data_IF_823078671057
#
_entry.id   IF_823078671057
#
_cell.length_a   1.000
_cell.length_b   1.000
_cell.length_c   1.000
_cell.angle_alpha   90.00
_cell.angle_beta   90.00
_cell.angle_gamma   90.00
#
_symmetry.space_group_name_H-M   'P 1'
#
loop_
_entity.id
_entity.type
_entity.pdbx_description
1 polymer ?
#
# COMPACT_ATOMS: atom_id res chain seq x y z
N UNK A 1 -7.90 -64.31 32.80
CA UNK A 1 -6.31 -65.40 32.53
C UNK A 1 -6.32 -65.94 31.12
N UNK A 2 -7.52 -65.69 30.06
CA UNK A 2 -7.37 -65.89 28.55
C UNK A 2 -6.77 -64.79 27.55
N UNK A 3 -6.63 -63.61 28.33
CA UNK A 3 -6.48 -62.38 27.13
C UNK A 3 -4.88 -61.69 27.58
N UNK A 4 -4.61 -62.44 28.80
CA UNK A 4 -3.22 -62.32 29.33
C UNK A 4 -2.29 -63.28 28.93
N UNK A 5 -2.82 -64.38 28.58
CA UNK A 5 -2.23 -65.91 27.78
C UNK A 5 -2.07 -65.39 26.05
N UNK A 6 -2.72 -65.06 25.67
CA UNK A 6 -2.78 -64.04 24.28
C UNK A 6 -1.67 -62.59 24.09
N UNK A 7 -1.73 -62.06 24.86
CA UNK A 7 -0.97 -61.82 25.43
C UNK A 7 0.86 -61.96 25.13
N UNK A 8 0.79 -62.57 25.84
CA UNK A 8 1.99 -63.71 26.03
C UNK A 8 2.15 -64.69 25.15
N UNK A 9 1.47 -64.73 23.80
CA UNK A 9 1.92 -65.95 22.22
C UNK A 9 2.00 -65.10 21.59
N UNK A 10 1.50 -63.36 21.25
CA UNK A 10 2.49 -62.58 20.45
C UNK A 10 3.73 -62.65 20.85
N UNK A 11 4.23 -62.66 22.01
CA UNK A 11 5.74 -62.75 22.45
C UNK A 11 6.49 -63.53 21.92
N UNK A 12 5.93 -64.67 21.34
CA UNK A 12 6.55 -65.79 21.07
C UNK A 12 6.38 -65.83 19.47
N UNK A 13 5.95 -65.46 18.71
CA UNK A 13 6.15 -65.66 17.11
C UNK A 13 7.34 -64.87 16.82
N UNK A 14 8.46 -65.91 16.50
CA UNK A 14 9.85 -66.25 15.80
C UNK A 14 9.49 -64.67 14.67
N UNK A 15 8.37 -64.62 14.02
CA UNK A 15 8.47 -63.74 12.85
C UNK A 15 8.57 -62.43 13.13
N UNK A 16 10.21 -61.95 12.41
CA UNK A 16 10.23 -60.80 12.25
C UNK A 16 9.33 -60.23 11.47
N UNK A 17 9.20 -59.39 12.04
CA UNK A 17 8.03 -58.24 11.50
C UNK A 17 8.31 -57.29 10.42
N UNK A 18 8.33 -57.59 8.95
CA UNK A 18 8.64 -56.76 8.04
C UNK A 18 8.06 -55.27 8.07
N UNK A 19 9.36 -54.63 7.71
CA UNK A 19 9.07 -53.06 7.71
C UNK A 19 9.24 -52.50 6.25
N UNK A 20 8.08 -51.83 5.26
CA UNK A 20 8.49 -52.09 3.60
C UNK A 20 8.91 -50.68 3.44
N UNK A 21 9.49 -50.48 2.63
CA UNK A 21 10.24 -49.56 2.21
C UNK A 21 10.25 -49.73 0.71
N UNK A 22 9.36 -48.86 0.38
CA UNK A 22 9.45 -48.69 -1.47
C UNK A 22 10.15 -46.95 -2.10
N UNK A 23 10.82 -47.35 -2.46
CA UNK A 23 11.98 -46.29 -3.54
C UNK A 23 10.97 -45.54 -4.72
N UNK A 24 10.25 -46.08 -4.93
CA UNK A 24 9.48 -45.82 -6.56
C UNK A 24 8.01 -44.85 -5.99
N UNK A 25 7.22 -46.30 -5.27
CA UNK A 25 5.81 -45.36 -4.77
C UNK A 25 5.54 -45.64 -3.49
N UNK A 26 6.25 -45.36 -2.41
CA UNK A 26 5.90 -45.20 -1.19
C UNK A 26 6.04 -43.56 -0.69
N UNK A 27 5.67 -43.52 0.63
CA UNK A 27 5.81 -41.89 1.11
C UNK A 27 6.00 -42.36 2.56
N UNK A 28 7.19 -40.81 2.67
CA UNK A 28 7.36 -40.85 4.21
C UNK A 28 6.37 -39.70 5.15
N UNK A 29 5.19 -38.99 4.42
CA UNK A 29 4.60 -38.21 5.06
C UNK A 29 3.41 -39.09 5.43
N UNK A 30 2.85 -40.29 4.87
CA UNK A 30 1.62 -41.14 4.78
C UNK A 30 1.46 -42.44 4.45
N UNK A 31 3.02 -42.90 4.66
CA UNK A 31 3.33 -44.08 4.64
C UNK A 31 3.37 -44.92 6.51
N UNK A 32 2.99 -45.96 6.80
CA UNK A 32 2.76 -46.94 7.60
C UNK A 32 3.70 -47.75 7.64
N UNK A 33 4.66 -48.23 6.87
CA UNK A 33 5.57 -49.61 7.10
C UNK A 33 5.21 -50.91 6.52
N UNK A 34 3.89 -50.74 5.90
CA UNK A 34 2.83 -51.84 5.71
C UNK A 34 3.38 -52.14 4.04
N UNK A 35 3.15 -53.35 3.34
CA UNK A 35 3.67 -53.68 2.24
C UNK A 35 2.25 -52.68 1.32
N UNK A 36 1.02 -52.45 1.45
CA UNK A 36 0.24 -51.76 1.20
C UNK A 36 0.29 -49.93 1.29
N UNK A 37 1.34 -49.66 2.33
CA UNK A 37 1.78 -48.62 2.61
C UNK A 37 2.72 -48.43 2.75
N UNK A 38 4.11 -48.78 1.87
CA UNK A 38 5.30 -48.72 2.46
C UNK A 38 5.98 -47.11 2.65
N UNK A 39 6.79 -46.98 3.11
CA UNK A 39 7.27 -45.69 3.37
C UNK A 39 8.67 -45.50 2.19
N UNK A 40 8.78 -44.74 1.71
CA UNK A 40 9.35 -44.12 1.09
C UNK A 40 10.87 -43.94 0.79
N UNK A 41 11.66 -44.38 2.06
CA UNK A 41 13.11 -44.23 2.34
C UNK A 41 13.31 -44.95 3.97
N UNK A 42 14.24 -45.33 3.65
CA UNK A 42 14.72 -46.42 5.10
C UNK A 42 14.84 -45.52 6.37
N UNK A 43 14.86 -44.14 5.76
CA UNK A 43 15.34 -43.15 7.65
C UNK A 43 14.07 -43.31 8.03
N UNK A 44 12.85 -43.29 7.36
CA UNK A 44 11.13 -43.20 8.01
C UNK A 44 11.49 -44.29 8.69
N UNK A 45 11.14 -45.58 7.96
CA UNK A 45 11.12 -47.05 8.19
C UNK A 45 12.33 -47.16 9.69
N UNK A 46 13.42 -46.75 9.61
CA UNK A 46 14.52 -46.55 11.27
C UNK A 46 13.82 -45.92 11.86
N UNK A 47 13.17 -44.73 11.84
CA UNK A 47 12.55 -43.76 12.93
C UNK A 47 11.63 -44.46 13.61
N UNK A 48 10.52 -45.20 12.87
CA UNK A 48 9.76 -45.88 13.49
C UNK A 48 9.79 -46.91 14.19
N UNK A 49 10.46 -47.54 13.68
CA UNK A 49 11.03 -48.93 14.73
C UNK A 49 12.07 -47.89 15.84
N UNK A 50 12.76 -47.21 15.91
CA UNK A 50 13.53 -46.48 16.75
C UNK A 50 12.41 -45.59 17.76
N UNK A 51 10.89 -45.81 17.22
CA UNK A 51 9.95 -44.83 18.26
C UNK A 51 9.52 -45.83 19.60
N UNK A 52 9.98 -47.13 18.70
CA UNK A 52 9.11 -48.40 19.51
C UNK A 52 9.61 -48.55 20.79
N UNK A 53 8.78 -48.84 22.00
CA UNK A 53 10.05 -49.42 23.01
C UNK A 53 11.25 -50.50 22.83
N UNK A 54 12.48 -50.55 23.17
CA UNK A 54 13.55 -50.62 23.24
C UNK A 54 13.44 -52.79 23.29
N UNK A 55 12.46 -53.08 23.30
CA UNK A 55 12.42 -54.68 23.78
C UNK A 55 11.42 -55.25 22.71
N UNK A 56 11.27 -54.13 21.94
CA UNK A 56 10.38 -54.10 20.22
C UNK A 56 11.24 -54.50 19.25
N UNK A 57 12.26 -53.71 19.38
CA UNK A 57 13.01 -53.20 18.01
C UNK A 57 13.83 -54.30 17.19
N UNK A 58 14.02 -55.21 17.87
CA UNK A 58 14.39 -56.23 17.46
C UNK A 58 13.65 -57.59 17.08
N UNK A 59 12.34 -56.86 17.13
CA UNK A 59 11.72 -58.02 16.34
C UNK A 59 10.79 -57.32 14.61
N UNK A 60 11.91 -56.22 14.46
CA UNK A 60 11.37 -55.40 13.03
C UNK A 60 12.36 -55.84 12.34
N UNK A 61 12.35 -55.95 10.93
CA UNK A 61 13.19 -56.09 9.93
C UNK A 61 12.63 -55.78 8.61
N UNK A 62 14.06 -54.74 7.90
CA UNK A 62 13.33 -53.26 7.35
C UNK A 62 13.84 -54.38 5.67
N UNK A 63 12.76 -54.09 4.81
CA UNK A 63 12.93 -54.70 3.51
C UNK A 63 12.29 -53.45 2.69
N UNK A 64 13.12 -54.17 1.56
CA UNK A 64 13.54 -52.18 0.56
C UNK A 64 12.55 -52.61 -1.09
N UNK A 65 12.14 -52.35 -1.81
CA UNK A 65 12.07 -52.43 -3.05
C UNK A 65 13.02 -51.04 -3.71
N UNK A 66 13.81 -51.28 -4.70
CA UNK A 66 14.17 -50.34 -5.25
C UNK A 66 13.44 -50.16 -7.09
N UNK A 67 12.89 -50.91 -7.40
CA UNK A 67 12.39 -50.33 -8.37
C UNK A 67 10.94 -51.01 -8.71
N UNK A 68 10.13 -50.63 -9.26
CA UNK A 68 8.98 -51.16 -9.56
C UNK A 68 9.00 -52.31 -10.68
N UNK A 69 8.36 -53.53 -10.02
CA UNK A 69 8.15 -55.02 -10.00
C UNK A 69 9.25 -56.10 -9.60
N UNK A 70 10.47 -55.48 -8.79
CA UNK A 70 11.60 -56.14 -7.93
C UNK A 70 11.07 -56.26 -6.72
N UNK A 71 11.28 -57.92 -6.31
CA UNK A 71 10.63 -58.48 -4.63
C UNK A 71 11.28 -57.66 -4.09
N UNK A 72 10.92 -57.20 -2.96
CA UNK A 72 11.54 -56.75 -1.93
C UNK A 72 13.09 -57.88 -1.08
N UNK A 73 13.90 -56.91 -0.79
CA UNK A 73 15.05 -57.55 0.00
C UNK A 73 15.52 -57.16 0.93
N UNK A 74 16.21 -57.61 1.84
CA UNK A 74 16.66 -57.31 2.96
C UNK A 74 17.14 -56.23 2.85
N UNK A 75 17.47 -54.82 3.83
CA UNK A 75 18.34 -53.85 3.59
C UNK A 75 19.45 -54.55 3.53
N UNK A 76 20.49 -53.99 2.98
CA UNK A 76 22.04 -54.50 3.33
C UNK A 76 22.13 -53.76 4.89
N UNK A 77 23.37 -53.96 5.15
CA UNK A 77 23.82 -53.75 6.36
C UNK A 77 24.82 -52.62 6.78
N UNK A 78 24.97 -51.97 5.32
CA UNK A 78 25.64 -50.73 5.38
C UNK A 78 24.39 -49.52 4.87
N UNK A 79 23.51 -50.13 3.87
CA UNK A 79 22.64 -49.18 4.09
C UNK A 79 21.59 -48.93 5.24
N UNK A 80 21.05 -50.17 6.02
CA UNK A 80 20.97 -49.70 7.34
C UNK A 80 21.35 -49.02 8.50
N UNK A 81 22.72 -48.64 8.57
CA UNK A 81 23.92 -47.83 9.58
C UNK A 81 23.63 -46.71 8.75
N UNK A 82 23.39 -46.67 7.74
CA UNK A 82 23.69 -45.52 6.72
C UNK A 82 22.37 -44.63 7.15
N UNK A 83 21.05 -45.32 6.74
CA UNK A 83 19.82 -44.80 7.63
C UNK A 83 19.64 -44.37 9.19
N UNK A 84 20.04 -45.34 10.31
CA UNK A 84 20.63 -44.79 11.68
C UNK A 84 21.11 -44.14 11.83
N UNK A 85 22.15 -43.46 11.41
CA UNK A 85 23.34 -42.27 10.92
C UNK A 85 22.53 -41.28 10.57
N UNK A 86 21.19 -40.71 9.71
CA UNK A 86 21.04 -40.07 9.19
C UNK A 86 19.61 -39.94 10.05
N UNK A 87 18.96 -40.95 10.31
CA UNK A 87 17.93 -40.62 11.35
C UNK A 87 18.69 -39.73 12.60
N UNK A 88 19.80 -40.42 13.20
CA UNK A 88 19.78 -40.05 14.65
C UNK A 88 20.30 -38.01 14.30
N UNK A 89 21.13 -37.48 12.78
CA UNK A 89 21.52 -36.55 12.53
C UNK A 89 20.12 -35.96 12.52
N UNK A 90 18.93 -36.26 12.12
CA UNK A 90 17.94 -35.30 12.06
C UNK A 90 16.76 -35.79 13.12
N UNK A 91 17.19 -36.26 14.07
CA UNK A 91 16.68 -36.48 15.54
C UNK A 91 17.85 -35.32 16.55
N UNK A 92 18.92 -34.92 16.26
CA UNK A 92 20.00 -33.81 16.57
C UNK A 92 19.42 -32.69 16.19
N UNK A 93 19.56 -32.59 14.76
CA UNK A 93 18.80 -31.08 14.03
C UNK A 93 17.35 -31.19 14.19
N UNK A 94 16.53 -31.47 14.85
CA UNK A 94 15.19 -31.55 15.52
C UNK A 94 15.43 -31.08 16.58
N UNK A 95 16.22 -31.53 17.35
CA UNK A 95 16.40 -30.61 18.99
C UNK A 95 17.18 -29.90 18.99
N UNK A 96 17.98 -29.49 18.54
CA UNK A 96 18.85 -28.11 18.40
C UNK A 96 18.11 -27.21 17.92
N UNK A 97 16.75 -27.16 17.29
CA UNK A 97 15.82 -26.42 16.12
C UNK A 97 15.08 -26.50 17.30
N UNK A 98 14.22 -27.24 18.12
CA UNK A 98 13.11 -27.19 19.01
C UNK A 98 14.01 -26.23 20.39
N UNK A 99 15.09 -26.37 20.66
CA UNK A 99 16.00 -26.22 21.33
C UNK A 99 16.11 -24.46 21.46
N UNK A 100 16.42 -24.34 19.87
CA UNK A 100 16.33 -22.86 19.55
C UNK A 100 14.95 -21.67 19.67
N UNK A 101 14.32 -22.98 18.86
CA UNK A 101 12.61 -22.12 19.17
C UNK A 101 12.59 -21.87 20.47
N UNK A 102 12.55 -22.92 21.52
CA UNK A 102 12.28 -22.51 22.42
C UNK A 102 13.10 -21.30 23.21
N UNK A 103 14.16 -21.02 22.87
CA UNK A 103 15.31 -20.24 23.40
C UNK A 103 14.15 -18.90 22.66
N UNK A 104 14.25 -18.85 21.42
CA UNK A 104 13.97 -17.65 21.07
C UNK A 104 12.04 -17.71 21.73
N UNK A 105 11.16 -18.24 21.96
CA UNK A 105 10.16 -18.29 22.52
C UNK A 105 10.06 -17.36 24.02
N UNK A 106 11.14 -17.59 25.04
CA UNK A 106 11.30 -17.53 26.35
C UNK A 106 12.28 -16.51 26.18
N UNK A 107 12.97 -15.94 24.83
CA UNK A 107 13.53 -14.37 25.30
C UNK A 107 12.04 -13.80 24.40
N UNK A 108 11.48 -13.79 24.04
CA UNK A 108 10.40 -13.10 23.64
C UNK A 108 9.18 -12.74 24.86
N UNK A 109 8.81 -13.66 25.62
CA UNK A 109 8.05 -13.79 26.63
C UNK A 109 8.87 -12.63 27.55
N UNK A 110 9.97 -13.22 28.07
CA UNK A 110 10.92 -11.98 28.68
C UNK A 110 10.73 -10.58 27.99
N UNK A 111 11.10 -10.47 26.77
CA UNK A 111 10.93 -9.08 26.64
C UNK A 111 9.10 -8.67 26.61
N UNK A 112 8.69 -9.33 25.67
CA UNK A 112 7.24 -9.12 26.23
C UNK A 112 6.19 -8.21 27.71
N UNK A 113 6.99 -9.00 28.62
CA UNK A 113 6.77 -8.76 29.95
C UNK A 113 7.54 -7.80 30.27
N UNK A 114 8.81 -7.21 30.10
CA UNK A 114 9.67 -6.15 30.04
C UNK A 114 9.07 -4.88 29.14
N UNK A 115 8.35 -5.09 28.97
CA UNK A 115 7.84 -3.58 27.74
C UNK A 115 6.41 -3.22 27.82
N UNK A 116 5.62 -4.52 28.91
CA UNK A 116 4.13 -4.06 29.80
C UNK A 116 4.49 -3.99 30.79
N UNK A 117 5.73 -4.20 31.85
CA UNK A 117 6.09 -3.37 33.06
C UNK A 117 6.11 -1.81 32.71
N UNK A 118 6.98 -1.37 31.54
CA UNK A 118 7.36 -0.88 31.28
C UNK A 118 6.46 0.45 30.85
N UNK A 119 5.20 -0.29 30.16
CA UNK A 119 4.19 0.62 29.75
C UNK A 119 3.33 0.92 30.96
N UNK A 120 3.42 0.19 31.95
CA UNK A 120 2.54 0.49 32.96
C UNK A 120 3.44 1.65 34.15
N UNK A 121 4.86 1.70 34.10
CA UNK A 121 5.63 2.34 35.35
C UNK A 121 5.13 3.60 34.24
N UNK A 122 5.37 3.67 32.80
CA UNK A 122 5.24 5.17 31.99
C UNK A 122 3.87 6.00 32.68
N UNK A 123 2.78 4.87 33.04
CA UNK A 123 1.39 5.88 33.53
C UNK A 123 1.59 7.17 34.61
N UNK A 124 2.60 6.57 35.26
CA UNK A 124 3.12 8.00 36.29
C UNK A 124 3.96 9.04 35.92
N UNK A 125 4.33 8.97 34.40
CA UNK A 125 5.09 10.20 34.31
C UNK A 125 4.19 10.74 33.34
N UNK A 126 3.97 12.07 34.06
CA UNK A 126 3.09 12.95 33.69
C UNK A 126 3.98 14.29 32.78
N UNK A 127 3.75 14.54 31.99
CA UNK A 127 4.04 16.33 31.43
C UNK A 127 3.30 17.38 31.85
N UNK A 128 3.66 18.39 32.45
CA UNK A 128 3.27 19.82 32.85
C UNK A 128 4.15 20.68 31.80
N UNK A 129 3.01 21.90 31.04
CA UNK A 129 4.02 23.34 30.39
C UNK A 129 4.85 23.62 31.63
N UNK A 130 5.77 24.03 31.34
CA UNK A 130 6.80 25.07 32.00
C UNK A 130 6.65 26.29 31.89
N UNK A 131 6.02 26.53 33.16
CA UNK A 131 5.09 28.28 33.22
C UNK A 131 6.29 29.45 32.99
N UNK A 132 7.91 29.02 32.98
CA UNK A 132 9.08 29.95 32.98
C UNK A 132 8.79 29.98 31.59
N UNK A 133 8.62 29.00 30.57
CA UNK A 133 8.67 29.29 28.97
C UNK A 133 7.90 30.68 28.66
N UNK A 134 8.16 31.30 27.11
CA UNK A 134 7.71 31.83 26.74
C UNK A 134 6.22 31.32 26.37
N UNK A 135 5.14 32.12 26.00
CA UNK A 135 3.83 31.84 25.39
C UNK A 135 4.17 31.26 24.21
N UNK A 136 3.87 29.60 23.82
CA UNK A 136 3.74 29.27 22.46
C UNK A 136 2.76 30.18 21.34
N UNK A 137 3.38 30.59 20.48
CA UNK A 137 2.59 31.22 19.40
C UNK A 137 1.79 29.75 18.06
N UNK A 138 0.79 29.58 18.02
CA UNK A 138 0.29 28.91 17.05
C UNK A 138 0.27 28.93 15.67
N UNK A 139 1.01 28.19 15.35
CA UNK A 139 1.28 28.37 13.64
C UNK A 139 1.36 27.35 12.97
N UNK A 140 1.20 26.95 11.56
CA UNK A 140 0.60 26.04 10.73
C UNK A 140 2.17 25.48 10.15
N UNK A 141 2.46 24.46 9.67
CA UNK A 141 3.98 23.97 9.48
C UNK A 141 4.23 24.70 8.19
N UNK A 142 3.80 24.97 7.38
CA UNK A 142 4.17 26.12 6.22
C UNK A 142 5.09 27.04 7.13
N UNK A 143 4.48 27.89 8.30
CA UNK A 143 4.72 28.96 9.04
C UNK A 143 6.23 28.76 9.51
N UNK A 144 6.96 27.41 9.66
CA UNK A 144 7.70 27.15 11.00
C UNK A 144 9.31 28.16 10.21
N UNK A 145 9.00 28.42 9.40
CA UNK A 145 10.73 28.77 8.70
C UNK A 145 10.43 30.24 9.00
N UNK A 146 9.06 30.93 9.10
CA UNK A 146 9.00 32.56 9.30
C UNK A 146 9.18 32.59 10.90
N UNK A 147 9.11 31.28 11.98
CA UNK A 147 9.23 31.14 13.14
C UNK A 147 10.00 30.44 13.83
N UNK A 148 11.10 30.84 13.20
CA UNK A 148 12.62 30.08 13.38
C UNK A 148 13.12 30.84 15.02
N UNK A 149 13.43 30.05 15.54
CA UNK A 149 14.03 30.24 17.39
C UNK A 149 12.84 31.13 18.52
N UNK A 150 11.90 30.93 17.86
CA UNK A 150 10.27 30.99 18.82
C UNK A 150 10.19 29.74 18.96
N UNK A 151 9.27 30.35 20.44
CA UNK A 151 8.54 28.92 20.96
C UNK A 151 7.04 28.93 20.64
N UNK A 152 6.61 28.06 19.55
CA UNK A 152 5.22 27.28 18.71
C UNK A 152 4.52 26.39 19.54
N UNK A 153 3.34 26.68 18.80
CA UNK A 153 2.39 24.93 19.36
C UNK A 153 1.86 24.56 17.87
N UNK A 154 2.52 23.42 17.36
CA UNK A 154 1.44 22.61 15.81
C UNK A 154 0.85 21.92 16.81
N UNK A 155 0.00 21.91 15.66
CA UNK A 155 -1.01 20.50 15.55
C UNK A 155 -1.06 19.64 14.65
N UNK A 156 -1.08 18.50 14.52
CA UNK A 156 -0.90 17.40 13.60
C UNK A 156 -1.24 16.25 13.50
N UNK A 157 -1.20 15.29 13.09
CA UNK A 157 -1.12 14.08 12.48
C UNK A 157 0.23 13.89 12.54
N UNK A 158 0.63 12.80 13.23
CA UNK A 158 2.25 11.59 13.13
C UNK A 158 2.62 10.94 11.74
N UNK A 159 3.04 11.44 10.75
CA UNK A 159 3.03 11.05 9.48
C UNK A 159 4.06 10.08 9.34
N UNK A 160 5.74 10.00 10.55
CA UNK A 160 6.56 8.98 10.25
C UNK A 160 6.82 9.26 12.26
N UNK A 161 7.44 8.34 12.61
CA UNK A 161 7.90 8.20 13.96
C UNK A 161 9.56 7.72 14.10
N UNK A 162 10.23 7.56 14.84
CA UNK A 162 11.46 6.58 14.71
C UNK A 162 11.83 6.86 16.34
N UNK A 163 12.02 5.91 17.13
CA UNK A 163 12.85 5.95 18.60
C UNK A 163 14.51 5.74 18.35
N UNK A 164 14.88 5.97 18.88
CA UNK A 164 16.52 6.12 18.51
C UNK A 164 17.14 6.12 20.13
N UNK A 165 17.61 5.09 20.34
CA UNK A 165 18.58 5.12 21.77
C UNK A 165 16.82 4.90 22.81
N UNK A 166 17.40 4.79 24.02
CA UNK A 166 16.23 5.20 24.83
C UNK A 166 15.89 6.43 25.16
N UNK A 167 16.03 7.68 25.36
CA UNK A 167 15.98 8.85 25.43
C UNK A 167 15.80 9.79 24.32
N UNK A 168 15.13 9.44 22.93
CA UNK A 168 15.14 9.85 21.94
C UNK A 168 14.16 9.49 20.76
N UNK A 169 13.27 10.57 20.77
CA UNK A 169 12.61 10.28 19.32
C UNK A 169 11.96 11.54 18.90
N UNK A 170 12.18 10.99 17.16
CA UNK A 170 12.00 11.49 16.28
C UNK A 170 10.69 11.27 15.71
N UNK A 171 9.41 12.46 16.05
CA UNK A 171 7.94 12.32 14.85
C UNK A 171 8.05 13.57 13.65
N UNK A 172 7.65 13.16 12.44
CA UNK A 172 7.27 13.60 11.48
C UNK A 172 5.77 13.95 11.70
N UNK A 173 5.35 15.19 11.65
CA UNK A 173 4.22 15.77 11.92
C UNK A 173 3.79 16.49 10.67
N UNK A 174 2.53 16.12 10.24
CA UNK A 174 2.10 16.57 9.10
C UNK A 174 0.62 17.11 9.35
N UNK A 175 0.33 18.38 8.67
CA UNK A 175 -0.97 19.37 9.03
C UNK A 175 -1.42 19.69 8.17
N UNK A 176 -1.48 18.95 6.27
CA UNK A 176 -1.64 19.31 5.51
C UNK A 176 -0.80 20.79 4.55
N UNK A 177 -0.28 21.17 5.34
CA UNK A 177 0.28 22.72 4.72
C UNK A 177 1.99 21.87 4.47
N UNK A 178 2.53 21.10 5.17
CA UNK A 178 3.62 20.85 5.26
C UNK A 178 4.16 19.37 6.08
N UNK A 179 5.54 18.99 6.24
CA UNK A 179 5.74 18.32 7.43
C UNK A 179 7.03 18.96 8.19
N UNK A 180 7.02 18.82 9.34
CA UNK A 180 7.41 18.81 10.58
C UNK A 180 8.49 18.00 10.88
N UNK A 181 10.07 17.88 11.33
CA UNK A 181 9.93 17.22 12.08
C UNK A 181 10.29 17.55 13.43
N UNK A 182 9.86 16.86 14.33
CA UNK A 182 9.57 16.92 16.13
C UNK A 182 11.09 15.98 16.64
N UNK A 183 11.55 16.94 17.35
CA UNK A 183 12.47 15.97 18.67
C UNK A 183 12.17 16.05 19.54
N UNK A 184 11.64 14.72 20.15
CA UNK A 184 11.27 14.36 21.85
C UNK A 184 12.57 14.13 22.38
N UNK A 185 12.70 14.12 23.32
CA UNK A 185 14.07 13.84 23.89
C UNK A 185 13.89 13.49 26.02
N UNK A 186 14.54 12.38 26.51
CA UNK A 186 14.13 12.52 28.37
C UNK A 186 12.78 12.13 28.31
N UNK A 187 12.28 12.46 29.39
CA UNK A 187 11.16 12.34 30.38
C UNK A 187 10.09 12.40 28.51
N UNK A 188 10.15 13.30 27.77
CA UNK A 188 9.23 13.50 26.39
C UNK A 188 8.82 12.21 25.90
N UNK A 189 9.99 11.06 25.58
CA UNK A 189 9.75 9.97 25.40
C UNK A 189 9.26 8.85 25.76
N UNK A 190 9.09 8.92 27.37
CA UNK A 190 8.95 7.80 28.23
C UNK A 190 7.43 7.80 28.62
N UNK A 191 6.75 8.45 28.33
CA UNK A 191 5.26 8.82 28.67
C UNK A 191 4.78 7.74 28.19
N UNK A 192 3.39 6.98 29.40
CA UNK A 192 2.57 6.34 28.37
C UNK A 192 2.33 6.72 26.74
N UNK A 193 1.75 7.78 26.42
CA UNK A 193 1.72 8.66 25.08
C UNK A 193 2.45 8.37 24.46
N UNK A 194 3.93 8.46 25.18
CA UNK A 194 4.91 8.32 23.71
C UNK A 194 5.30 6.65 23.57
N UNK A 195 4.80 5.81 24.25
CA UNK A 195 5.14 4.34 24.49
C UNK A 195 4.24 3.33 23.61
N UNK A 196 2.90 4.13 23.55
CA UNK A 196 1.58 3.53 22.76
C UNK A 196 1.25 4.66 21.07
N UNK A 197 2.38 5.87 21.30
CA UNK A 197 2.06 6.69 19.84
C UNK A 197 2.15 5.53 19.02
N UNK A 198 0.83 5.88 18.39
CA UNK A 198 0.90 5.27 16.32
C UNK A 198 1.02 6.38 15.82
N UNK A 199 1.14 5.63 14.34
CA UNK A 199 0.99 6.92 12.93
C UNK A 199 -0.31 7.28 12.95
N UNK A 200 -0.31 8.17 12.49
CA UNK A 200 -2.11 9.13 12.04
C UNK A 200 -2.64 9.66 13.69
N UNK A 201 -1.97 9.46 14.83
CA UNK A 201 -2.59 9.73 15.92
C UNK A 201 -2.17 11.59 15.42
N UNK A 202 -3.20 12.07 16.39
CA UNK A 202 -3.33 13.41 16.53
C UNK A 202 -2.71 13.68 17.38
N UNK A 203 -1.81 14.63 17.77
CA UNK A 203 -0.78 15.55 18.77
C UNK A 203 -0.87 17.12 18.45
N UNK A 204 -0.69 17.42 19.75
CA UNK A 204 -0.30 19.17 19.81
C UNK A 204 1.12 19.46 20.49
N UNK A 205 2.03 19.46 19.77
CA UNK A 205 3.39 19.75 19.91
C UNK A 205 3.63 20.98 20.24
N UNK A 206 4.42 21.29 21.13
CA UNK A 206 4.77 22.70 21.93
C UNK A 206 6.82 22.78 22.19
N UNK A 207 7.14 23.71 21.47
CA UNK A 207 8.31 23.39 20.87
C UNK A 207 9.04 24.80 20.38
N UNK A 208 10.91 24.56 20.53
CA UNK A 208 11.29 25.68 19.89
C UNK A 208 12.19 25.45 18.04
N UNK A 209 11.37 25.91 17.05
CA UNK A 209 12.31 25.58 15.50
C UNK A 209 13.14 26.04 16.14
N UNK A 210 14.07 25.17 15.08
CA UNK A 210 15.60 25.50 15.05
C UNK A 210 16.08 25.19 13.92
N UNK A 211 16.80 25.57 13.62
CA UNK A 211 17.81 25.25 12.11
C UNK A 211 18.27 24.48 11.89
N UNK A 212 18.70 23.12 11.40
CA UNK A 212 19.30 22.46 11.45
C UNK A 212 20.46 22.04 11.45
N UNK A 213 21.59 21.17 12.37
CA UNK A 213 22.66 21.67 12.07
C UNK A 213 23.63 21.77 10.94
N UNK A 214 25.00 21.65 10.03
CA UNK A 214 25.37 21.31 9.28
C UNK A 214 25.35 19.48 9.05
N UNK A 215 25.24 19.53 7.52
CA UNK A 215 25.73 17.80 7.23
C UNK A 215 24.17 17.48 8.01
N UNK A 216 23.17 17.45 8.35
CA UNK A 216 21.64 17.40 8.60
C UNK A 216 20.96 17.64 8.02
N UNK A 217 19.64 16.59 7.45
CA UNK A 217 18.27 17.08 6.97
C UNK A 217 17.27 16.87 6.95
N UNK A 218 16.49 17.65 7.04
CA UNK A 218 15.04 17.39 7.67
C UNK A 218 14.01 18.59 6.53
N UNK A 219 12.68 18.08 6.65
CA UNK A 219 11.79 19.09 5.58
C UNK A 219 12.46 20.49 5.80
N UNK A 220 12.40 21.53 5.06
CA UNK A 220 12.74 23.00 5.50
C UNK A 220 13.44 23.13 6.02
N UNK A 221 14.67 22.32 5.75
CA UNK A 221 15.85 22.73 7.06
C UNK A 221 15.92 23.01 8.18
N UNK A 222 15.06 22.54 9.15
CA UNK A 222 14.87 22.96 10.58
C UNK A 222 13.65 21.33 11.23
N UNK A 223 14.02 21.88 12.67
CA UNK A 223 13.19 21.08 13.67
C UNK A 223 12.81 21.65 14.52
N UNK A 224 11.17 20.99 15.33
CA UNK A 224 10.94 21.72 16.20
C UNK A 224 11.55 20.90 17.77
N UNK A 225 12.34 21.78 18.29
CA UNK A 225 12.88 20.79 19.89
C UNK A 225 11.73 21.04 20.50
N UNK A 226 11.23 19.92 20.77
CA UNK A 226 9.81 19.63 21.72
C UNK A 226 10.15 19.92 23.24
N UNK A 227 9.37 20.88 23.73
CA UNK A 227 9.08 20.87 25.35
C UNK A 227 8.19 20.43 25.86
N UNK A 228 6.95 20.35 25.65
CA UNK A 228 5.68 19.75 26.03
C UNK A 228 4.99 19.60 24.95
N UNK A 229 4.32 18.28 24.70
CA UNK A 229 3.22 17.61 23.96
C UNK A 229 1.98 17.07 24.57
N UNK A 230 1.07 16.65 23.60
CA UNK A 230 -0.22 15.78 24.48
C UNK A 230 -0.79 15.09 22.65
N UNK A 231 -1.46 14.48 23.30
CA UNK A 231 -2.31 13.04 22.31
C UNK A 231 -3.62 14.13 22.36
N UNK A 232 -3.96 14.51 21.32
CA UNK A 232 -5.33 14.83 21.02
C UNK A 232 -6.44 13.54 20.87
N UNK A 233 -5.94 13.17 19.93
CA UNK A 233 -6.56 12.08 19.24
C UNK A 233 -5.63 10.41 19.19
N UNK A 234 -5.84 9.48 19.72
CA UNK A 234 -5.21 7.90 19.39
C UNK A 234 -5.41 7.77 18.28
N UNK A 235 -4.11 6.76 17.61
CA UNK A 235 -4.87 6.18 16.02
C UNK A 235 -4.85 4.67 16.68
N UNK A 236 -5.02 3.60 15.79
CA UNK A 236 -5.00 2.06 15.91
C UNK A 236 -3.56 1.93 15.61
N UNK A 237 -2.61 0.71 16.69
CA UNK A 237 -1.54 0.75 16.33
C UNK A 237 -1.58 -1.11 15.95
N UNK A 238 -0.67 -1.80 16.33
CA UNK A 238 -0.85 -3.13 15.89
C UNK A 238 -1.33 -3.93 14.38
N UNK A 239 -1.96 -4.94 14.70
CA UNK A 239 -2.30 -5.49 13.41
C UNK A 239 -3.67 -4.37 12.52
N UNK A 240 -4.29 -3.28 13.85
CA UNK A 240 -5.34 -2.13 12.76
C UNK A 240 -4.43 -0.89 12.44
N UNK A 241 -2.85 -0.92 12.39
CA UNK A 241 -2.28 0.05 12.13
C UNK A 241 -2.67 0.22 10.37
N UNK A 242 -2.35 1.40 10.24
CA UNK A 242 -2.62 2.10 8.65
C UNK A 242 -1.68 1.48 8.31
N UNK A 243 -0.20 0.93 7.85
CA UNK A 243 0.09 0.55 7.43
C UNK A 243 0.08 -1.03 7.54
N UNK A 244 -0.49 -1.56 8.05
CA UNK A 244 -0.94 -3.10 8.11
C UNK A 244 -2.22 -3.36 7.20
N UNK A 245 -3.49 -2.25 7.30
CA UNK A 245 -4.04 -2.13 6.90
C UNK A 245 -4.23 -1.97 5.45
N UNK A 246 -3.06 -0.51 4.57
CA UNK A 246 -3.00 -0.50 3.59
C UNK A 246 -0.84 -0.19 3.82
N UNK A 247 -0.62 -1.25 2.88
CA UNK A 247 0.57 -1.23 2.06
C UNK A 247 0.63 -1.01 0.68
N UNK A 248 1.92 -0.95 0.49
CA UNK A 248 1.97 -0.21 -0.92
C UNK A 248 1.33 -1.63 -1.75
N UNK A 249 1.67 -2.61 -1.53
CA UNK A 249 1.62 -3.60 -2.23
C UNK A 249 0.18 -4.90 -2.42
N UNK A 250 -0.70 -3.65 -1.32
CA UNK A 250 -2.29 -4.10 -1.45
C UNK A 250 -2.86 -3.85 -2.46
N UNK A 251 -3.69 -5.23 -2.53
CA UNK A 251 -4.84 -5.38 -3.32
C UNK A 251 -5.30 -3.95 -4.42
N UNK A 252 -5.17 -4.36 -5.64
CA UNK A 252 -6.14 -2.29 -5.76
C UNK A 252 -7.54 -2.24 -4.95
N UNK A 253 -8.57 -2.81 -4.97
CA UNK A 253 -9.58 -3.49 -4.65
C UNK A 253 -10.12 -2.81 -3.31
N UNK A 254 -8.47 -3.55 -2.44
CA UNK A 254 -9.20 -2.75 -1.16
C UNK A 254 -8.23 -1.66 -0.67
N UNK A 255 -7.48 -1.26 -1.82
CA UNK A 255 -6.90 0.51 -2.16
C UNK A 255 -8.13 1.51 -2.31
N UNK A 256 -8.98 1.21 -3.06
CA UNK A 256 -10.09 1.31 -3.39
C UNK A 256 -11.39 1.72 -2.48
N UNK A 257 -11.79 0.72 -1.48
CA UNK A 257 -12.27 0.82 -0.35
C UNK A 257 -11.88 1.55 0.75
N UNK A 258 -10.75 1.33 1.17
CA UNK A 258 -10.03 2.26 1.77
C UNK A 258 -9.59 3.51 1.75
N UNK A 259 -9.77 4.03 0.53
CA UNK A 259 -9.09 5.49 -0.27
C UNK A 259 -8.86 6.61 0.72
N UNK A 260 -9.72 6.95 2.31
CA UNK A 260 -9.76 7.73 2.87
C UNK A 260 -8.87 7.37 3.77
N UNK A 261 -7.88 5.97 3.48
CA UNK A 261 -6.40 5.69 4.35
C UNK A 261 -5.65 6.39 3.33
N UNK A 262 -5.41 6.23 1.91
CA UNK A 262 -4.57 6.23 1.12
C UNK A 262 -4.34 7.36 0.97
N UNK A 263 -5.30 7.87 0.63
CA UNK A 263 -5.24 10.16 0.11
C UNK A 263 -4.46 10.79 1.45
N UNK A 264 -4.09 9.76 2.40
CA UNK A 264 -3.19 10.42 3.70
C UNK A 264 -1.53 10.16 3.43
N UNK A 265 -1.80 8.89 2.58
CA UNK A 265 -0.29 8.81 2.02
C UNK A 265 0.28 9.80 1.32
N UNK A 266 1.85 10.14 0.98
CA UNK A 266 2.53 11.21 0.95
C UNK A 266 2.09 10.94 -0.91
N UNK A 267 2.47 10.36 -1.87
CA UNK A 267 2.16 9.99 -3.04
C UNK A 267 0.34 10.33 -3.01
N UNK A 268 -0.07 9.80 -2.74
CA UNK A 268 -1.86 10.09 -3.24
C UNK A 268 -2.21 11.54 -2.29
N UNK A 269 -1.93 12.04 -1.67
CA UNK A 269 -2.00 13.45 -1.68
C UNK A 269 -1.80 14.32 -2.66
N UNK A 270 -0.14 14.02 -2.79
CA UNK A 270 0.80 14.97 -3.65
C UNK A 270 -0.16 14.73 -4.65
N UNK A 271 -0.86 13.57 -5.74
CA UNK A 271 -1.88 13.74 -6.88
C UNK A 271 -2.79 14.72 -6.76
N UNK A 272 -3.48 14.76 -5.46
CA UNK A 272 -4.63 15.75 -5.25
C UNK A 272 -4.40 16.99 -5.21
N UNK A 273 -3.47 17.36 -4.66
CA UNK A 273 -2.38 18.37 -4.06
C UNK A 273 -2.66 18.92 -5.58
N UNK A 274 -1.49 18.53 -7.08
CA UNK A 274 -1.45 18.66 -8.01
C UNK A 274 -2.71 18.99 -8.55
N UNK A 275 -3.59 18.07 -8.44
CA UNK A 275 -4.98 18.38 -9.53
C UNK A 275 -5.36 19.57 -9.07
N UNK A 276 -5.63 19.97 -7.74
CA UNK A 276 -6.33 21.02 -7.06
C UNK A 276 -5.49 22.48 -7.91
N UNK A 277 -4.10 22.34 -8.37
CA UNK A 277 -3.13 23.35 -8.92
C UNK A 277 -3.32 23.29 -10.30
N UNK A 278 -3.85 22.26 -11.23
CA UNK A 278 -4.15 22.27 -12.51
C UNK A 278 -6.11 22.80 -12.36
N UNK A 279 -6.34 21.95 -11.96
CA UNK A 279 -7.96 22.78 -11.96
C UNK A 279 -7.84 24.54 -11.63
N UNK A 280 -7.11 24.88 -10.62
CA UNK A 280 -6.53 26.68 -10.61
C UNK A 280 -5.95 26.75 -12.07
N UNK A 281 -5.23 26.38 -12.28
CA UNK A 281 -4.47 26.82 -13.60
C UNK A 281 -5.57 26.95 -14.88
N UNK A 282 -7.00 26.10 -14.97
CA UNK A 282 -7.18 25.91 -15.86
C UNK A 282 -7.79 27.56 -15.84
N UNK A 283 -8.83 27.50 -14.62
CA UNK A 283 -9.63 28.50 -14.27
C UNK A 283 -8.75 30.15 -14.98
N UNK A 284 -7.57 30.47 -14.40
CA UNK A 284 -6.50 31.70 -14.14
C UNK A 284 -6.13 31.34 -15.78
N UNK A 285 -6.29 30.51 -16.78
CA UNK A 285 -5.58 30.56 -17.99
C UNK A 285 -7.35 31.10 -18.92
N UNK A 286 -8.33 30.67 -18.33
CA UNK A 286 -9.70 31.79 -18.75
C UNK A 286 -9.84 32.60 -18.67
N UNK A 287 -10.12 33.00 -17.07
CA UNK A 287 -9.63 34.12 -17.10
C UNK A 287 -8.48 35.69 -17.44
N UNK A 288 -7.47 34.84 -17.37
CA UNK A 288 -6.44 35.97 -18.30
C UNK A 288 -6.40 36.25 -19.56
N UNK A 289 -7.38 35.12 -20.81
CA UNK A 289 -8.17 35.48 -21.56
C UNK A 289 -9.32 35.81 -21.83
N UNK A 290 -10.22 36.19 -21.09
CA UNK A 290 -11.47 37.20 -20.62
C UNK A 290 -13.01 36.08 -20.95
N UNK A 291 -12.35 34.55 -20.52
CA UNK A 291 -13.98 33.61 -20.89
C UNK A 291 -14.29 33.89 -19.69
N UNK A 292 -15.92 33.55 -19.64
CA UNK A 292 -16.35 33.67 -18.86
C UNK A 292 -16.83 32.60 -18.04
N UNK A 293 -16.87 32.09 -16.62
CA UNK A 293 -17.02 30.79 -15.69
C UNK A 293 -18.64 30.72 -15.72
N UNK A 294 -19.28 29.61 -16.28
CA UNK A 294 -20.63 29.23 -16.26
C UNK A 294 -21.07 28.30 -15.92
N UNK A 295 -22.13 28.15 -14.99
CA UNK A 295 -22.95 27.06 -14.05
C UNK A 295 -23.60 26.05 -14.97
N UNK A 296 -23.92 25.25 -15.61
CA UNK A 296 -24.77 24.37 -16.32
C UNK A 296 -25.42 23.64 -15.55
N UNK A 297 -26.71 22.90 -16.07
CA UNK A 297 -27.80 22.13 -15.22
C UNK A 297 -26.78 20.59 -15.67
N UNK A 298 -26.72 19.80 -14.41
CA UNK A 298 -26.44 18.85 -14.73
C UNK A 298 -27.21 17.52 -14.86
N UNK A 299 -28.52 17.65 -14.47
CA UNK A 299 -29.96 17.00 -14.75
C UNK A 299 -30.71 18.02 -16.05
N UNK A 300 -30.71 17.11 -16.78
CA UNK A 300 -31.36 17.47 -18.44
C UNK A 300 -32.12 16.22 -18.54
N UNK A 301 -33.08 16.69 -19.83
CA UNK A 301 -34.12 15.86 -20.86
C UNK A 301 -33.74 15.59 -22.01
N UNK A 302 -32.52 16.31 -23.14
CA UNK A 302 -30.95 15.98 -23.98
C UNK A 302 -30.51 15.33 -23.24
N UNK A 303 -30.12 14.53 -24.45
CA UNK A 303 -28.65 13.81 -25.01
C UNK A 303 -27.47 14.59 -25.92
N UNK A 304 -26.54 14.48 -25.61
CA UNK A 304 -25.26 15.19 -26.21
C UNK A 304 -24.71 14.11 -27.10
N UNK A 305 -24.31 13.19 -26.46
CA UNK A 305 -22.91 12.36 -26.93
C UNK A 305 -23.50 10.76 -27.14
N UNK A 306 -24.91 10.77 -27.70
CA UNK A 306 -25.27 9.02 -27.94
C UNK A 306 -26.30 8.49 -26.58
N UNK A 307 -26.92 8.11 -27.47
CA UNK A 307 -27.84 7.65 -26.03
C UNK A 307 -27.85 6.52 -25.52
N UNK A 308 -27.06 5.84 -25.62
CA UNK A 308 -26.39 4.31 -24.99
C UNK A 308 -25.49 4.32 -23.59
N UNK A 309 -25.63 5.77 -23.67
CA UNK A 309 -24.29 6.02 -22.24
C UNK A 309 -25.14 6.84 -21.19
N UNK A 310 -25.89 7.05 -21.48
CA UNK A 310 -26.66 7.85 -20.59
C UNK A 310 -27.04 7.31 -19.31
N UNK A 311 -27.30 7.82 -17.99
CA UNK A 311 -27.70 7.34 -16.22
C UNK A 311 -28.57 8.26 -16.12
N UNK A 312 -30.11 7.61 -16.59
CA UNK A 312 -31.48 7.59 -16.54
C UNK A 312 -32.12 7.46 -15.06
N UNK A 313 -32.89 8.88 -14.57
CA UNK A 313 -33.23 8.91 -13.43
C UNK A 313 -34.82 9.12 -13.50
N UNK A 314 -35.71 8.93 -12.07
CA UNK A 314 -37.49 9.61 -12.45
C UNK A 314 -36.73 11.32 -11.79
N UNK A 315 -37.59 12.13 -12.60
CA UNK A 315 -37.55 13.76 -12.03
C UNK A 315 -39.13 14.05 -12.21
N UNK A 316 -39.86 13.93 -10.68
CA UNK A 316 -41.09 14.13 -10.37
C UNK A 316 -41.86 13.29 -11.50
N UNK A 317 -41.96 11.87 -11.64
CA UNK A 317 -42.60 11.36 -12.73
C UNK A 317 -42.41 11.75 -14.08
N UNK A 318 -40.71 12.36 -14.26
CA UNK A 318 -40.68 12.59 -15.45
C UNK A 318 -39.48 12.00 -16.00
N UNK A 319 -38.85 11.07 -17.25
CA UNK A 319 -37.57 10.67 -17.67
C UNK A 319 -36.72 11.85 -17.72
N UNK A 320 -35.37 11.87 -16.98
CA UNK A 320 -34.08 12.58 -17.29
C UNK A 320 -33.32 11.95 -16.73
N UNK A 321 -31.53 12.71 -17.22
CA UNK A 321 -30.81 12.46 -17.57
C UNK A 321 -29.44 12.98 -16.84
N UNK A 322 -28.36 12.50 -16.22
CA UNK A 322 -27.55 13.12 -16.06
C UNK A 322 -26.73 13.20 -17.05
N UNK A 323 -26.36 14.70 -17.34
CA UNK A 323 -25.47 15.52 -18.30
C UNK A 323 -24.24 14.26 -18.39
N UNK A 324 -24.07 14.05 -20.09
CA UNK A 324 -22.56 13.56 -20.32
C UNK A 324 -21.78 14.71 -20.40
N UNK A 325 -21.74 16.03 -21.21
CA UNK A 325 -21.53 17.21 -21.64
C UNK A 325 -22.02 18.52 -21.36
N UNK A 326 -21.85 19.74 -21.07
CA UNK A 326 -22.65 20.87 -20.68
C UNK A 326 -22.27 21.59 -22.66
N UNK A 327 -21.83 20.91 -23.37
CA UNK A 327 -21.75 21.79 -24.71
C UNK A 327 -22.61 22.44 -25.20
N UNK A 328 -23.96 22.19 -25.21
CA UNK A 328 -25.76 22.93 -25.73
C UNK A 328 -25.51 23.71 -24.76
N UNK A 329 -25.42 23.96 -23.75
CA UNK A 329 -25.86 24.98 -22.60
C UNK A 329 -24.62 26.16 -23.12
N UNK A 330 -22.81 25.75 -23.23
CA UNK A 330 -22.30 26.45 -23.52
C UNK A 330 -22.30 27.46 -24.57
N UNK A 331 -23.01 26.33 -25.98
CA UNK A 331 -23.34 27.23 -27.19
C UNK A 331 -24.35 28.28 -27.01
N UNK A 332 -25.44 28.26 -26.13
CA UNK A 332 -26.43 29.36 -25.94
C UNK A 332 -26.20 30.56 -25.11
N UNK A 333 -25.06 30.73 -24.73
CA UNK A 333 -24.57 31.74 -23.57
C UNK A 333 -23.67 32.16 -24.22
N UNK A 334 -23.14 32.04 -25.92
CA UNK A 334 -22.30 32.59 -27.01
C UNK A 334 -22.97 34.31 -26.96
N UNK A 335 -24.29 33.99 -27.38
CA UNK A 335 -24.78 35.33 -28.12
C UNK A 335 -24.86 36.43 -26.99
N UNK A 336 -24.40 36.00 -25.57
CA UNK A 336 -25.17 37.03 -24.54
C UNK A 336 -23.60 37.62 -23.89
N UNK A 337 -22.60 36.48 -23.62
CA UNK A 337 -21.54 36.08 -22.70
C UNK A 337 -20.30 36.07 -23.46
N UNK A 338 -20.25 36.13 -24.76
CA UNK A 338 -18.69 35.82 -25.61
C UNK A 338 -18.43 34.29 -25.48
N UNK A 339 -16.85 34.25 -25.00
CA UNK A 339 -15.95 33.01 -25.01
C UNK A 339 -16.78 32.92 -23.31
N UNK A 340 -16.92 31.46 -23.78
CA UNK A 340 -17.28 30.93 -21.80
C UNK A 340 -16.36 29.54 -21.60
N UNK A 341 -16.70 29.34 -20.37
CA UNK A 341 -16.02 27.96 -19.87
C UNK A 341 -16.85 27.50 -18.77
N UNK A 342 -16.63 26.06 -18.56
CA UNK A 342 -17.36 25.45 -17.33
C UNK A 342 -15.90 24.32 -17.13
N UNK A 343 -16.12 24.15 -15.66
CA UNK A 343 -15.82 22.68 -14.95
C UNK A 343 -16.67 22.42 -14.24
N UNK A 344 -17.49 21.42 -14.62
CA UNK A 344 -18.62 20.66 -13.98
C UNK A 344 -18.60 19.31 -14.06
N UNK A 345 -19.28 18.52 -13.65
CA UNK A 345 -18.98 16.78 -13.50
C UNK A 345 -19.78 16.97 -14.64
N UNK A 346 -19.22 15.56 -15.58
CA UNK A 346 -20.21 14.59 -16.78
C UNK A 346 -20.09 13.05 -16.50
N UNK A 347 -21.18 13.24 -16.61
CA UNK A 347 -21.25 11.66 -16.27
C UNK A 347 -21.54 10.64 -17.80
N UNK A 348 -20.98 9.52 -17.65
CA UNK A 348 -21.20 8.33 -18.83
C UNK A 348 -21.63 7.04 -17.96
N UNK A 349 -22.41 6.44 -18.37
CA UNK A 349 -23.09 4.91 -18.45
C UNK A 349 -22.04 3.78 -19.30
N UNK A 350 -21.08 4.01 -19.61
CA UNK A 350 -20.34 2.93 -20.21
C UNK A 350 -19.99 1.64 -19.52
N UNK A 351 -20.38 0.68 -20.19
CA UNK A 351 -19.90 -0.58 -19.28
C UNK A 351 -18.95 -0.87 -19.72
N UNK A 352 -17.57 -0.04 -19.69
CA UNK A 352 -16.55 -0.39 -20.23
C UNK A 352 -15.48 -0.03 -19.41
N UNK A 353 -14.78 -0.91 -18.72
CA UNK A 353 -13.99 -1.02 -17.14
C UNK A 353 -11.99 -0.87 -18.09
N UNK A 354 -11.74 0.34 -18.10
CA UNK A 354 -10.41 0.66 -18.21
C UNK A 354 -9.47 1.60 -17.84
N UNK A 355 -8.38 2.23 -18.17
CA UNK A 355 -7.75 2.56 -17.20
C UNK A 355 -8.17 4.00 -17.65
N UNK A 356 -8.57 4.57 -18.38
CA UNK A 356 -8.74 5.97 -19.03
C UNK A 356 -10.33 6.47 -18.48
N UNK A 357 -11.55 5.28 -18.42
CA UNK A 357 -12.82 5.56 -18.55
C UNK A 357 -13.43 6.06 -16.98
N UNK A 358 -13.85 6.82 -16.81
CA UNK A 358 -15.13 6.83 -15.41
C UNK A 358 -16.51 7.52 -15.85
N UNK A 359 -17.11 6.43 -14.78
CA UNK A 359 -18.72 6.97 -15.22
C UNK A 359 -19.05 8.29 -14.70
N UNK A 360 -17.91 9.33 -13.46
CA UNK A 360 -18.33 10.24 -13.09
C UNK A 360 -16.80 11.22 -13.34
N UNK A 361 -16.40 12.37 -13.83
CA UNK A 361 -14.99 13.14 -14.18
C UNK A 361 -15.60 14.32 -14.46
N UNK A 362 -14.84 15.24 -14.19
CA UNK A 362 -14.67 16.80 -13.65
C UNK A 362 -14.10 17.01 -15.22
N UNK A 363 -15.32 17.72 -15.87
CA UNK A 363 -15.10 17.35 -17.57
C UNK A 363 -14.96 19.48 -17.49
N UNK A 364 -13.49 19.62 -17.71
CA UNK A 364 -13.37 21.14 -18.59
C UNK A 364 -14.04 21.61 -19.89
N UNK A 365 -15.06 22.27 -20.35
CA UNK A 365 -15.84 22.60 -21.37
C UNK A 365 -15.30 24.10 -21.89
N UNK A 366 -15.02 23.99 -22.76
CA UNK A 366 -15.03 25.78 -23.75
C UNK A 366 -15.41 25.82 -24.73
N UNK A 367 -16.30 26.87 -25.08
CA UNK A 367 -17.27 27.38 -26.20
C UNK A 367 -16.85 28.41 -26.69
N UNK A 368 -16.62 28.79 -27.86
CA UNK A 368 -15.94 29.99 -28.44
C UNK A 368 -16.58 30.78 -30.01
N UNK A 369 -16.94 32.22 -29.66
CA UNK A 369 -17.89 32.50 -30.97
C UNK A 369 -16.80 32.91 -32.02
N UNK A 370 -17.09 32.81 -33.59
CA UNK A 370 -16.86 33.40 -34.61
C UNK A 370 -15.41 32.87 -34.60
N UNK A 371 -15.16 31.67 -34.53
CA UNK A 371 -13.59 30.91 -34.76
C UNK A 371 -13.52 30.22 -35.88
N UNK A 372 -12.52 30.24 -36.77
CA UNK A 372 -12.06 28.79 -37.28
C UNK A 372 -11.80 27.45 -37.20
N UNK A 373 -11.75 26.60 -37.54
CA UNK A 373 -10.98 25.33 -37.24
C UNK A 373 -9.76 25.56 -36.96
N UNK A 374 -8.79 26.54 -37.46
CA UNK A 374 -7.68 26.73 -37.12
C UNK A 374 -7.12 27.37 -35.61
N UNK A 375 -8.36 28.69 -35.68
CA UNK A 375 -8.56 28.78 -34.12
C UNK A 375 -8.78 28.20 -33.14
N UNK A 376 -9.81 26.88 -33.27
CA UNK A 376 -10.00 25.92 -32.29
C UNK A 376 -8.48 25.49 -32.00
N UNK A 377 -8.29 24.54 -33.61
CA UNK A 377 -6.52 24.10 -32.79
C UNK A 377 -5.61 25.02 -31.79
N UNK A 378 -5.60 26.35 -32.13
CA UNK A 378 -4.55 27.16 -31.47
C UNK A 378 -5.13 27.44 -29.73
N UNK A 379 -6.56 27.48 -30.03
CA UNK A 379 -6.80 27.98 -28.22
C UNK A 379 -6.73 26.44 -27.51
N UNK A 380 -7.11 25.21 -27.81
CA UNK A 380 -6.80 23.64 -27.22
C UNK A 380 -5.28 23.83 -26.80
N UNK A 381 -4.58 23.94 -28.11
CA UNK A 381 -2.65 24.18 -27.75
C UNK A 381 -1.94 24.88 -27.09
N UNK A 382 -2.89 26.13 -26.83
CA UNK A 382 -2.14 27.56 -25.99
C UNK A 382 -2.98 27.23 -24.46
N UNK A 383 -3.89 26.69 -24.38
CA UNK A 383 -4.72 26.25 -23.46
C UNK A 383 -3.81 24.97 -22.27
N UNK A 384 -3.64 23.99 -23.36
CA UNK A 384 -2.58 22.90 -22.73
C UNK A 384 -0.72 23.52 -22.31
N UNK A 385 -0.52 24.13 -23.22
CA UNK A 385 0.47 24.82 -22.90
C UNK A 385 0.70 25.87 -21.56
N UNK A 386 -0.24 26.91 -21.74
CA UNK A 386 -0.08 27.95 -20.54
C UNK A 386 -0.57 27.14 -19.36
N UNK A 387 -1.37 26.53 -19.36
CA UNK A 387 -1.89 25.30 -17.98
C UNK A 387 -0.61 25.13 -17.20
N UNK A 388 -0.12 24.48 -18.46
CA UNK A 388 0.81 23.06 -17.63
C UNK A 388 2.38 24.27 -17.24
N UNK A 389 2.66 25.63 -17.92
CA UNK A 389 3.45 26.59 -17.73
C UNK A 389 3.19 27.09 -16.26
N UNK A 390 2.15 26.75 -16.14
CA UNK A 390 1.34 27.84 -14.59
C UNK A 390 2.15 27.26 -13.31
N UNK A 391 0.80 26.08 -13.57
CA UNK A 391 1.62 24.77 -12.66
C UNK A 391 3.28 24.53 -12.50
N UNK A 392 3.85 24.49 -13.63
CA UNK A 392 5.14 24.37 -13.36
C UNK A 392 6.05 25.43 -13.21
N UNK A 393 5.75 26.71 -12.97
CA UNK A 393 5.83 27.92 -12.44
C UNK A 393 5.85 27.91 -10.80
N UNK A 394 4.99 27.57 -10.38
CA UNK A 394 4.77 27.19 -8.61
C UNK A 394 5.82 26.52 -7.93
N UNK A 395 6.71 26.56 -7.27
CA UNK A 395 7.86 26.16 -6.60
C UNK A 395 7.47 24.31 -6.27
N UNK A 396 6.26 24.70 -5.31
CA UNK A 396 6.08 23.85 -4.53
C UNK A 396 4.72 22.53 -5.37
N UNK A 397 3.96 23.20 -6.33
CA UNK A 397 3.86 22.64 -7.53
C UNK A 397 4.65 21.43 -8.07
N UNK A 398 5.40 22.27 -8.37
CA UNK A 398 6.87 21.60 -9.35
C UNK A 398 7.34 20.78 -8.51
N UNK A 399 7.74 21.22 -7.79
CA UNK A 399 8.21 19.96 -6.41
C UNK A 399 7.64 18.12 -6.22
N UNK A 400 6.38 18.84 -6.36
CA UNK A 400 5.14 17.50 -6.46
C UNK A 400 5.30 16.50 -7.49
N UNK A 401 5.16 17.58 -8.57
CA UNK A 401 5.81 17.35 -9.83
C UNK A 401 6.89 16.53 -10.43
N UNK A 402 8.07 16.67 -9.94
CA UNK A 402 9.40 16.13 -10.23
C UNK A 402 9.05 14.83 -8.96
N UNK A 403 8.73 15.20 -8.07
CA UNK A 403 8.22 13.24 -7.19
C UNK A 403 8.11 12.30 -8.00
N UNK A 404 6.48 12.65 -8.92
CA UNK A 404 5.17 11.82 -9.15
C UNK A 404 5.89 11.39 -10.28
N UNK A 405 6.60 12.46 -11.04
CA UNK A 405 6.40 12.09 -12.81
C UNK A 405 8.11 12.66 -13.23
N UNK A 406 9.64 11.96 -12.36
CA UNK A 406 10.95 12.36 -12.84
C UNK A 406 11.43 12.42 -13.81
N UNK A 407 12.00 13.54 -14.43
CA UNK A 407 12.07 14.32 -15.34
C UNK A 407 10.79 14.66 -16.24
N UNK A 408 9.83 14.79 -16.11
CA UNK A 408 9.17 15.45 -16.82
C UNK A 408 9.30 17.16 -17.29
N UNK A 409 9.63 17.40 -18.35
CA UNK A 409 10.05 18.74 -18.90
C UNK A 409 8.80 19.34 -19.66
N UNK A 410 8.42 20.66 -19.21
CA UNK A 410 6.98 21.29 -20.08
C UNK A 410 7.49 21.56 -21.80
N UNK A 411 6.65 21.32 -22.28
CA UNK A 411 7.48 21.22 -24.33
C UNK A 411 6.98 22.15 -24.46
N UNK A 412 6.78 23.62 -24.97
CA UNK A 412 6.23 24.59 -25.64
C UNK A 412 6.23 24.41 -27.18
N UNK A 413 6.97 23.92 -27.78
CA UNK A 413 7.33 23.60 -29.04
C UNK A 413 5.31 23.28 -29.38
N UNK A 414 5.85 24.03 -31.09
CA UNK A 414 3.86 23.68 -31.37
C UNK A 414 3.58 22.83 -31.57
N UNK A 415 1.92 22.11 -31.62
CA UNK A 415 1.72 20.45 -31.50
C UNK A 415 2.08 20.25 -33.00
N UNK A 416 2.36 19.18 -32.87
CA UNK A 416 2.50 18.24 -34.20
C UNK A 416 0.58 18.30 -34.83
N UNK A 417 0.05 18.51 -35.98
CA UNK A 417 -0.69 18.09 -36.63
C UNK A 417 -0.70 17.26 -37.43
N UNK A 418 -1.91 16.44 -37.67
CA UNK A 418 -2.29 15.30 -38.48
C UNK A 418 -3.25 15.04 -38.79
N UNK A 419 -3.62 14.80 -40.13
CA UNK A 419 -4.79 14.75 -40.44
C UNK A 419 -5.23 12.87 -39.95
N UNK A 420 -6.66 12.57 -39.90
CA UNK A 420 -6.69 11.07 -39.85
C UNK A 420 -6.36 10.34 -40.63
N UNK A 421 -6.56 10.71 -42.34
CA UNK A 421 -6.55 9.36 -43.20
C UNK A 421 -4.34 9.43 -42.53
N UNK A 422 -3.91 10.52 -42.42
CA UNK A 422 -2.30 10.28 -42.60
C UNK A 422 -1.74 9.25 -40.99
N UNK A 423 -2.47 9.54 -39.91
CA UNK A 423 -2.88 9.00 -38.82
C UNK A 423 -3.09 6.94 -39.18
N UNK A 424 -4.44 7.04 -40.21
CA UNK A 424 -4.74 5.82 -40.62
C UNK A 424 -3.33 5.08 -41.32
N UNK A 425 -2.66 5.80 -42.47
CA UNK A 425 -1.27 5.69 -43.09
C UNK A 425 -0.60 5.06 -41.82
N UNK A 426 -0.36 5.70 -41.07
CA UNK A 426 1.20 5.87 -40.23
C UNK A 426 0.56 4.15 -39.57
N UNK A 427 -0.39 3.92 -38.74
CA UNK A 427 -0.82 2.94 -38.41
C UNK A 427 -0.80 1.51 -39.42
N UNK A 428 -0.56 1.89 -40.50
CA UNK A 428 -0.94 0.66 -41.69
C UNK A 428 0.52 0.13 -41.80
N UNK A 429 1.31 1.35 -41.85
CA UNK A 429 3.05 1.35 -42.39
C UNK A 429 3.70 0.82 -41.17
N UNK A 430 3.03 1.34 -39.67
CA UNK A 430 3.76 0.84 -38.58
C UNK A 430 3.13 -0.98 -38.61
N UNK A 431 2.31 -1.31 -39.22
CA UNK A 431 1.77 -2.83 -38.81
C UNK A 431 0.51 -3.04 -37.66
N UNK A 432 0.53 -1.99 -37.49
CA UNK A 432 -0.72 -1.58 -35.88
C UNK A 432 -2.21 -2.11 -37.33
N UNK A 433 -2.81 -3.04 -36.43
CA UNK A 433 -4.05 -3.65 -36.79
C UNK A 433 -5.09 -3.16 -36.09
N UNK A 434 -6.51 -3.13 -36.57
CA UNK A 434 -7.58 -3.17 -35.50
C UNK A 434 -7.92 -4.21 -35.39
N UNK A 435 -8.09 -3.99 -33.78
CA UNK A 435 -8.32 -5.06 -32.69
C UNK A 435 -9.23 -6.09 -32.77
N UNK A 436 -10.78 -5.43 -34.13
CA UNK A 436 -11.68 -6.96 -33.56
C UNK A 436 -11.85 -8.16 -35.10
N UNK A 437 -11.20 -7.77 -36.44
CA UNK A 437 -11.03 -8.61 -37.28
C UNK A 437 -9.34 -8.62 -37.52
N UNK A 438 -8.28 -7.73 -37.11
CA UNK A 438 -6.69 -8.11 -37.56
C UNK A 438 -6.47 -7.39 -38.74
N UNK A 439 -7.69 -6.76 -39.86
CA UNK A 439 -7.05 -6.04 -41.24
C UNK A 439 -6.49 -4.88 -40.75
N UNK A 440 -6.19 -4.38 -41.73
CA UNK A 440 -5.54 -2.65 -41.66
C UNK A 440 -6.61 -1.79 -41.68
N UNK A 441 -6.14 -0.93 -40.81
CA UNK A 441 -7.10 0.42 -40.98
C UNK A 441 -7.94 1.35 -42.45
#
# INVERSE_FOLDING_TARGET
MSAELASKTELLSLDAHLVHVDKVGGSDETGHGTEDAPYKTPVAAVGMIASMPAEKQGCFKVVVRSAAGEPYAEITATALKKAKGAHELELKKAKKQAEQAAKAQAQNETRLAEEQQRIEDSKMIKLAEDPSLPAAKQIKICDAIHNRDTRVKVNGWVNRMRVQGKDMMFVVLRDGTGYLQCLLTNQLCHTYDALTLALEAAVTLYGVVKKLPEGKTAPDGHELTVDYWEVVGPAPGGDDAITNRINADADPSLMYQQRHLVIRGDTASAVLKVRARVMRAFRDHFDSIGYVEVTPPCMVQTQVEGGSTLFTFDYYGQEAYLTQSSQLYLETCLPSMGAVYTMAESYRAEKSSTRRHLSEYTHCEAEVPFISFEDLLSVIENMVKDVVARVWAEPSTRALIEQLNPGFEPSMAPFKRMRYEEAIKWLNDNGIKRAEDGQDF
#
